data_IF_272484189218
#
_entry.id   IF_272484189218
#
_cell.length_a   1.000
_cell.length_b   1.000
_cell.length_c   1.000
_cell.angle_alpha   90.00
_cell.angle_beta   90.00
_cell.angle_gamma   90.00
#
_symmetry.space_group_name_H-M   'P 1'
#
loop_
_entity.id
_entity.type
_entity.pdbx_description
1 polymer ?
#
# COMPACT_ATOMS: atom_id res chain seq x y z
N UNK A 1 -18.95 -19.69 49.50
CA UNK A 1 -19.45 -19.79 48.57
C UNK A 1 -18.44 -19.63 47.34
N UNK A 2 -17.93 -20.25 46.49
CA UNK A 2 -16.99 -20.35 45.51
C UNK A 2 -17.50 -19.82 44.26
N UNK A 3 -17.24 -18.28 43.66
CA UNK A 3 -17.57 -17.87 42.53
C UNK A 3 -17.27 -18.46 41.22
N UNK A 4 -17.63 -19.80 40.68
CA UNK A 4 -16.84 -20.05 39.48
C UNK A 4 -17.01 -18.74 38.01
N UNK A 5 -15.38 -17.88 37.67
CA UNK A 5 -15.88 -17.07 37.10
C UNK A 5 -15.92 -18.00 35.56
N UNK A 6 -16.77 -18.25 34.88
CA UNK A 6 -17.20 -18.35 33.74
C UNK A 6 -16.20 -17.84 32.57
N UNK A 7 -15.02 -18.12 32.25
CA UNK A 7 -14.14 -17.72 31.14
C UNK A 7 -14.94 -17.69 29.69
N UNK A 8 -15.06 -16.77 29.16
CA UNK A 8 -15.62 -16.52 28.37
C UNK A 8 -14.95 -16.83 27.23
N UNK A 9 -14.83 -17.87 26.12
CA UNK A 9 -14.18 -18.45 25.11
C UNK A 9 -13.29 -17.06 24.71
N UNK A 10 -12.75 -16.72 24.20
CA UNK A 10 -12.21 -15.80 23.68
C UNK A 10 -12.11 -16.17 21.86
N UNK A 11 -13.39 -15.92 21.25
CA UNK A 11 -13.58 -16.06 19.74
C UNK A 11 -12.52 -15.56 19.18
N UNK A 12 -11.38 -16.39 18.46
CA UNK A 12 -10.46 -15.74 17.92
C UNK A 12 -11.08 -15.43 16.21
N UNK A 13 -11.14 -14.34 15.75
CA UNK A 13 -11.68 -13.65 14.80
C UNK A 13 -11.33 -14.22 13.65
N UNK A 14 -11.96 -14.92 12.77
CA UNK A 14 -11.20 -16.03 11.52
C UNK A 14 -10.71 -15.32 10.39
N UNK A 15 -11.32 -13.59 10.63
CA UNK A 15 -11.37 -12.88 9.26
C UNK A 15 -10.46 -11.83 9.55
N UNK A 16 -9.41 -11.70 10.45
CA UNK A 16 -9.02 -10.55 10.26
C UNK A 16 -7.68 -11.15 8.97
N UNK A 17 -7.73 -10.13 8.57
CA UNK A 17 -7.16 -9.49 6.80
C UNK A 17 -5.77 -8.38 7.08
N UNK A 18 -5.02 -8.58 6.73
CA UNK A 18 -3.87 -7.50 6.10
C UNK A 18 -3.77 -6.53 7.65
N UNK A 19 -3.19 -7.42 8.75
CA UNK A 19 -2.38 -6.80 9.90
C UNK A 19 -1.14 -6.05 9.58
N UNK A 20 -0.80 -4.82 10.35
CA UNK A 20 0.24 -4.03 10.37
C UNK A 20 0.65 -3.61 12.22
N UNK A 21 1.19 -3.95 12.37
CA UNK A 21 1.96 -3.25 13.63
C UNK A 21 2.88 -2.07 13.43
N UNK A 22 2.19 -0.99 13.99
CA UNK A 22 2.80 0.49 14.55
C UNK A 22 4.55 0.67 14.37
N UNK A 23 4.72 1.61 14.01
CA UNK A 23 6.48 1.33 14.17
C UNK A 23 7.25 1.36 15.40
N UNK A 24 5.99 2.36 16.68
CA UNK A 24 6.54 1.79 17.80
C UNK A 24 6.78 0.81 18.48
N UNK A 25 6.11 -0.06 17.70
CA UNK A 25 5.74 -1.52 18.58
C UNK A 25 4.56 -1.68 19.10
N UNK A 26 3.95 -0.41 19.48
CA UNK A 26 2.74 -0.66 20.88
C UNK A 26 1.32 -0.78 19.79
N UNK A 27 0.89 -0.87 19.13
CA UNK A 27 -0.37 -1.36 18.09
C UNK A 27 -0.10 -1.97 16.93
N UNK A 28 -1.42 -2.48 17.21
CA UNK A 28 -1.80 -3.99 15.71
C UNK A 28 -3.12 -2.96 14.78
N UNK A 29 -2.96 -2.53 13.42
CA UNK A 29 -4.16 -1.96 12.87
C UNK A 29 -4.37 -3.09 12.04
N UNK A 30 -5.90 -3.86 11.70
CA UNK A 30 -6.49 -4.57 10.79
C UNK A 30 -7.43 -4.43 10.37
N UNK A 31 -7.95 -5.19 9.22
CA UNK A 31 -8.91 -4.93 8.57
C UNK A 31 -9.83 -6.28 8.85
N UNK A 32 -11.24 -5.84 9.48
CA UNK A 32 -12.34 -7.03 9.69
C UNK A 32 -13.67 -6.37 9.28
N UNK A 33 -14.41 -7.42 8.72
CA UNK A 33 -15.77 -7.67 8.08
C UNK A 33 -15.88 -5.65 7.26
N UNK A 34 -14.98 -5.60 6.91
CA UNK A 34 -15.01 -4.14 5.38
C UNK A 34 -14.64 -3.05 6.65
N UNK A 35 -14.07 -2.75 8.06
CA UNK A 35 -13.64 -1.99 8.88
C UNK A 35 -12.01 -1.71 9.63
N UNK A 36 -11.90 -0.64 9.48
CA UNK A 36 -10.56 -0.54 10.09
C UNK A 36 -10.73 -0.99 12.03
N UNK A 37 -9.48 -1.50 12.16
CA UNK A 37 -9.72 -1.62 13.88
C UNK A 37 -8.24 -1.65 13.97
N UNK A 38 -8.03 -0.67 15.59
CA UNK A 38 -6.84 -1.02 15.78
C UNK A 38 -6.34 -1.62 17.76
N UNK A 39 -5.42 -2.37 17.82
CA UNK A 39 -5.52 -3.09 19.24
C UNK A 39 -4.55 -2.67 19.77
N UNK A 40 -4.27 -2.15 20.83
CA UNK A 40 -3.10 -2.98 21.63
C UNK A 40 -1.71 -4.47 21.49
N UNK A 41 -0.43 -4.09 21.01
CA UNK A 41 0.53 -5.16 20.52
C UNK A 41 0.12 -6.07 21.70
N UNK A 42 0.40 -5.17 23.31
CA UNK A 42 -0.55 -6.70 24.54
C UNK A 42 -1.39 -7.48 24.70
N UNK A 43 -2.48 -6.84 22.99
CA UNK A 43 -3.82 -7.63 23.26
C UNK A 43 -4.44 -6.67 24.12
N UNK A 44 -6.30 -6.97 24.57
CA UNK A 44 -7.23 -6.02 24.59
C UNK A 44 -8.54 -5.81 24.02
N UNK A 45 -8.79 -4.85 23.96
CA UNK A 45 -9.95 -4.41 23.32
C UNK A 45 -9.96 -3.59 21.97
N UNK A 46 -10.29 -4.12 20.72
CA UNK A 46 -10.00 -3.25 19.82
C UNK A 46 -10.74 -2.76 19.36
N UNK A 47 -10.31 -1.24 19.09
CA UNK A 47 -11.01 -0.17 18.57
C UNK A 47 -11.61 0.08 17.20
N UNK A 48 -12.44 0.01 17.07
CA UNK A 48 -12.96 0.08 15.44
C UNK A 48 -12.84 1.80 15.61
N UNK A 49 -11.84 1.81 14.28
CA UNK A 49 -11.65 3.55 13.56
C UNK A 49 -12.44 3.75 12.03
N UNK A 50 -13.30 2.82 11.49
CA UNK A 50 -13.74 3.86 10.44
C UNK A 50 -15.27 2.65 10.83
N UNK A 51 -16.18 3.30 10.39
CA UNK A 51 -17.72 3.28 10.27
C UNK A 51 -18.41 3.42 9.59
N UNK A 52 -17.76 3.34 8.01
CA UNK A 52 -18.36 3.96 6.27
C UNK A 52 -19.12 2.35 6.17
N UNK A 53 -20.22 2.52 5.83
CA UNK A 53 -20.49 1.28 4.84
C UNK A 53 -20.10 0.54 3.51
N UNK A 54 -18.75 1.40 3.53
CA UNK A 54 -18.04 1.15 2.27
C UNK A 54 -16.78 0.09 2.58
N UNK A 55 -16.38 -0.40 2.22
CA UNK A 55 -15.33 -1.89 2.48
C UNK A 55 -13.89 -0.82 2.23
N UNK A 56 -13.45 -0.86 3.84
CA UNK A 56 -12.12 -0.66 3.99
C UNK A 56 -11.14 -1.29 4.19
N UNK A 57 -9.81 -1.11 3.99
CA UNK A 57 -8.76 -2.57 3.94
C UNK A 57 -7.64 -1.71 3.74
N UNK A 58 -6.14 -3.12 4.17
CA UNK A 58 -5.49 -2.47 3.52
C UNK A 58 -4.79 -1.26 4.73
N UNK A 59 -4.81 -1.49 5.93
CA UNK A 59 -4.22 -0.17 6.78
C UNK A 59 -2.86 -0.33 6.99
N UNK A 60 -2.28 0.58 6.86
CA UNK A 60 -0.88 0.83 7.18
C UNK A 60 -0.69 2.14 7.79
N UNK A 61 0.48 1.84 8.54
CA UNK A 61 0.91 3.29 9.42
C UNK A 61 1.77 3.84 9.13
N UNK A 62 1.29 5.74 10.10
CA UNK A 62 2.26 6.64 9.53
C UNK A 62 3.82 6.38 10.30
N UNK A 63 4.82 6.83 9.98
CA UNK A 63 5.94 6.88 10.70
C UNK A 63 6.03 7.18 11.90
N UNK A 64 5.24 7.98 12.72
CA UNK A 64 4.81 8.18 14.16
C UNK A 64 4.19 7.68 14.78
N UNK A 65 3.33 6.33 14.10
CA UNK A 65 2.32 5.52 15.03
C UNK A 65 1.39 6.48 15.01
N UNK A 66 0.82 7.46 14.43
CA UNK A 66 -0.24 8.22 15.20
C UNK A 66 -1.53 8.18 14.10
N UNK A 67 -1.35 8.04 12.71
CA UNK A 67 -2.24 7.58 11.94
C UNK A 67 -2.52 6.13 11.06
N UNK A 68 -3.46 5.94 10.43
CA UNK A 68 -3.72 5.08 9.65
C UNK A 68 -3.97 5.13 7.91
N UNK A 69 -3.18 4.89 7.04
CA UNK A 69 -3.60 5.47 5.68
C UNK A 69 -4.30 3.77 5.27
N UNK A 70 -5.29 3.88 4.92
CA UNK A 70 -5.87 2.97 4.46
C UNK A 70 -6.84 3.02 3.28
N UNK A 71 -7.07 2.17 2.09
CA UNK A 71 -8.03 2.02 0.95
C UNK A 71 -9.35 1.85 1.24
N UNK A 72 -10.17 2.66 0.74
CA UNK A 72 -11.51 3.05 0.81
C UNK A 72 -12.37 2.86 -0.58
N UNK A 73 -13.91 2.26 -0.77
CA UNK A 73 -14.60 1.94 -1.90
C UNK A 73 -15.40 3.24 -1.77
N UNK A 74 -15.14 4.33 -0.92
CA UNK A 74 -16.54 5.15 -0.30
C UNK A 74 -17.06 6.08 -1.57
N UNK A 75 -16.41 5.73 -2.62
CA UNK A 75 -16.29 7.14 -4.03
C UNK A 75 -16.68 6.41 -5.05
N UNK A 76 -17.30 5.40 -4.90
CA UNK A 76 -16.99 4.10 -5.97
C UNK A 76 -16.00 3.87 -7.12
N UNK A 77 -14.83 4.21 -6.75
CA UNK A 77 -13.36 3.57 -7.44
C UNK A 77 -12.69 2.87 -5.66
N UNK A 78 -11.81 2.29 -5.34
CA UNK A 78 -10.72 2.28 -4.32
C UNK A 78 -9.84 3.54 -4.48
N UNK A 79 -9.79 4.11 -3.34
CA UNK A 79 -8.99 5.51 -3.23
C UNK A 79 -8.66 5.08 -1.95
N UNK A 80 -7.42 6.31 -1.52
CA UNK A 80 -6.91 5.90 -0.48
C UNK A 80 -7.37 7.42 0.65
N UNK A 81 -7.30 6.88 1.92
CA UNK A 81 -7.70 7.60 2.17
C UNK A 81 -7.27 7.94 3.95
N UNK A 82 -6.46 8.85 4.45
CA UNK A 82 -5.86 8.51 6.10
C UNK A 82 -6.93 9.22 7.31
N UNK A 83 -6.83 8.51 8.43
CA UNK A 83 -7.47 8.73 9.75
C UNK A 83 -6.53 8.82 11.22
N UNK A 84 -7.20 9.16 12.20
CA UNK A 84 -5.84 8.95 13.50
C UNK A 84 -6.19 7.51 13.86
N UNK A 85 -5.65 6.69 14.49
CA UNK A 85 -5.76 5.74 14.89
C UNK A 85 -6.49 5.58 16.03
N UNK A 86 -6.85 6.57 16.83
CA UNK A 86 -7.92 6.50 17.34
C UNK A 86 -9.56 7.05 17.03
N UNK A 87 -9.49 7.18 15.66
CA UNK A 87 -10.87 7.31 15.01
C UNK A 87 -11.01 8.68 14.45
N UNK A 88 -12.09 9.17 14.28
CA UNK A 88 -12.86 9.89 13.31
C UNK A 88 -12.61 10.47 12.34
N UNK A 89 -13.52 11.67 11.70
CA UNK A 89 -13.66 11.41 10.39
C UNK A 89 -12.49 11.25 9.15
N UNK A 90 -12.42 10.68 8.41
CA UNK A 90 -11.57 10.11 7.50
C UNK A 90 -10.99 11.24 5.88
N UNK A 91 -10.20 11.37 5.75
CA UNK A 91 -9.57 12.07 4.65
C UNK A 91 -9.25 11.81 3.17
N UNK A 92 -9.82 12.21 2.74
CA UNK A 92 -9.30 11.41 1.25
C UNK A 92 -8.00 12.02 0.74
N UNK A 93 -7.43 11.56 0.38
CA UNK A 93 -5.60 11.73 -0.16
C UNK A 93 -5.89 11.47 -1.70
N UNK A 94 -6.75 10.51 -2.01
CA UNK A 94 -6.36 10.20 -4.00
C UNK A 94 -7.40 10.32 -4.37
N UNK A 95 -7.53 11.23 -5.85
CA UNK A 95 -8.88 12.02 -6.42
C UNK A 95 -8.79 10.84 -8.01
N UNK A 96 -8.45 10.27 -8.09
CA UNK A 96 -8.26 9.86 -9.21
C UNK A 96 -9.27 8.74 -9.74
N UNK A 97 -10.39 8.68 -11.26
CA UNK A 97 -11.06 7.73 -11.18
C UNK A 97 -10.80 5.98 -11.44
N UNK A 98 -9.54 5.83 -11.80
CA UNK A 98 -9.09 4.44 -11.48
C UNK A 98 -9.05 4.03 -10.32
N UNK A 99 -9.15 2.80 -10.38
CA UNK A 99 -8.43 1.56 -8.90
C UNK A 99 -7.41 2.19 -8.42
N UNK A 100 -6.72 2.73 -6.95
CA UNK A 100 -5.68 2.63 -6.52
C UNK A 100 -5.63 1.71 -5.69
N UNK A 101 -4.21 1.22 -5.51
CA UNK A 101 -3.71 -0.04 -4.23
C UNK A 101 -2.44 0.43 -3.58
N UNK A 102 -2.96 0.85 -2.61
CA UNK A 102 -1.95 1.14 -1.11
C UNK A 102 -0.82 0.05 -1.36
N UNK A 103 -0.14 0.33 -1.46
CA UNK A 103 1.49 -0.34 -1.13
C UNK A 103 2.76 -0.31 -0.01
N UNK A 104 2.60 1.19 0.18
CA UNK A 104 3.56 1.67 1.55
C UNK A 104 3.41 2.35 2.52
N UNK A 105 3.80 3.14 3.11
CA UNK A 105 3.99 4.60 3.72
C UNK A 105 5.25 4.52 4.14
N UNK A 106 6.19 5.45 3.77
CA UNK A 106 7.44 5.20 4.19
C UNK A 106 7.97 6.31 5.07
N UNK A 107 9.22 6.01 5.52
CA UNK A 107 9.50 7.04 6.93
C UNK A 107 9.46 8.61 6.52
N UNK A 108 9.47 9.22 5.34
CA UNK A 108 9.77 10.27 4.89
C UNK A 108 8.16 10.68 5.04
N UNK A 109 7.24 10.52 5.04
CA UNK A 109 5.77 10.03 4.77
C UNK A 109 4.88 10.46 3.56
N UNK A 110 6.01 9.96 2.27
CA UNK A 110 5.57 9.58 1.09
C UNK A 110 4.98 8.19 1.39
N UNK A 111 3.48 8.18 0.82
CA UNK A 111 2.31 7.08 0.17
C UNK A 111 2.92 6.55 -0.71
N UNK A 112 2.81 5.46 -1.23
CA UNK A 112 3.02 4.83 -2.12
C UNK A 112 1.95 3.80 -2.48
N UNK A 113 1.59 3.68 -4.05
CA UNK A 113 0.56 3.24 -4.52
C UNK A 113 0.56 2.96 -6.02
N UNK A 114 0.03 2.10 -6.80
CA UNK A 114 -0.37 1.78 -7.78
C UNK A 114 -1.80 2.53 -8.09
N UNK A 115 -1.63 2.86 -9.71
CA UNK A 115 -2.92 3.28 -10.12
C UNK A 115 -2.90 2.83 -11.99
N UNK A 116 -4.09 2.76 -12.17
CA UNK A 116 -4.26 2.34 -13.67
C UNK A 116 -4.60 3.42 -14.22
N UNK A 117 -4.33 4.93 -14.75
CA UNK A 117 -3.17 5.88 -15.06
C UNK A 117 -3.28 6.36 -16.53
N UNK A 118 -4.24 6.40 -17.33
CA UNK A 118 -4.17 6.25 -18.52
C UNK A 118 -3.76 7.88 -18.86
N UNK A 119 -2.68 7.87 -19.16
CA UNK A 119 -1.89 9.20 -19.60
C UNK A 119 -1.80 9.68 -20.79
N UNK A 120 -1.81 8.33 -21.81
CA UNK A 120 -0.93 8.58 -22.90
C UNK A 120 -2.26 7.82 -24.01
N UNK A 121 -2.46 8.43 -24.99
CA UNK A 121 -3.33 7.48 -26.14
C UNK A 121 -2.28 6.60 -26.67
N UNK A 122 -0.82 7.09 -26.58
CA UNK A 122 -0.03 7.26 -27.61
C UNK A 122 1.58 5.78 -26.73
N UNK A 123 0.75 4.86 -25.66
CA UNK A 123 1.16 4.48 -25.00
C UNK A 123 0.71 2.85 -25.46
N UNK A 124 1.71 1.85 -26.37
CA UNK A 124 0.98 0.59 -26.86
C UNK A 124 1.19 -0.42 -25.41
N UNK A 125 0.59 -0.17 -24.46
CA UNK A 125 0.63 -0.97 -23.23
C UNK A 125 -0.45 -1.72 -23.45
N UNK A 126 -0.94 -3.00 -22.63
CA UNK A 126 -2.05 -3.51 -22.46
C UNK A 126 -3.14 -2.45 -21.11
N UNK A 127 -4.40 -2.86 -21.59
CA UNK A 127 -5.26 -1.93 -20.88
C UNK A 127 -4.94 -2.60 -19.90
N UNK A 128 -4.52 -2.13 -18.40
CA UNK A 128 -4.72 -3.00 -16.77
C UNK A 128 -3.61 -2.38 -16.72
N UNK A 129 -2.64 -2.34 -17.06
CA UNK A 129 -1.06 -1.91 -16.13
C UNK A 129 -0.51 -0.88 -15.12
N UNK A 130 -0.85 -1.20 -14.06
CA UNK A 130 -0.68 -0.39 -13.23
C UNK A 130 1.02 0.06 -13.00
N UNK A 131 0.65 1.20 -12.75
CA UNK A 131 2.12 2.79 -12.79
C UNK A 131 1.86 3.06 -11.26
N UNK A 132 3.29 2.91 -10.30
CA UNK A 132 3.48 3.44 -9.17
C UNK A 132 3.84 4.76 -9.01
N UNK A 133 2.73 5.74 -8.24
CA UNK A 133 2.65 6.63 -7.52
C UNK A 133 3.53 6.99 -6.27
N UNK A 134 3.41 8.13 -6.07
CA UNK A 134 3.55 8.48 -4.57
C UNK A 134 2.82 9.80 -4.39
N UNK A 135 2.06 10.14 -3.23
CA UNK A 135 1.15 11.21 -2.44
C UNK A 135 1.95 10.92 -1.25
N UNK A 136 1.35 12.74 -0.12
CA UNK A 136 1.84 12.17 0.86
C UNK A 136 0.66 12.48 1.79
N UNK A 137 0.96 12.60 3.16
CA UNK A 137 -0.32 12.67 4.23
C UNK A 137 -1.23 14.05 3.88
N UNK A 138 -0.64 14.92 3.37
CA UNK A 138 -1.87 16.11 3.40
C UNK A 138 -2.73 16.22 1.75
N UNK A 139 -2.41 14.99 0.81
CA UNK A 139 -3.23 14.75 -0.70
C UNK A 139 -2.50 15.51 -1.51
N UNK A 140 -1.17 15.92 -1.24
CA UNK A 140 -0.48 16.37 -2.39
C UNK A 140 -0.68 16.05 -3.85
N UNK A 141 -0.61 16.19 -4.83
CA UNK A 141 -0.83 16.12 -6.23
C UNK A 141 0.38 14.87 -6.45
N UNK A 142 -0.18 13.53 -7.04
CA UNK A 142 0.35 12.67 -7.16
C UNK A 142 1.60 12.46 -7.77
N UNK A 143 2.33 11.53 -7.37
CA UNK A 143 4.26 12.03 -8.69
C UNK A 143 4.07 10.74 -8.95
N UNK A 144 4.32 10.47 -10.33
CA UNK A 144 4.61 9.26 -10.75
C UNK A 144 6.34 8.75 -10.57
N UNK A 145 6.63 7.54 -10.05
CA UNK A 145 7.69 6.81 -9.72
C UNK A 145 8.43 6.29 -10.46
N UNK A 146 7.97 5.48 -11.85
CA UNK A 146 7.92 5.18 -12.70
C UNK A 146 6.51 4.87 -14.52
N UNK A 147 7.36 4.66 -15.59
CA UNK A 147 6.01 4.59 -16.42
C UNK A 147 5.86 3.22 -16.75
N UNK A 148 6.81 2.16 -15.86
CA UNK A 148 7.11 1.14 -16.07
C UNK A 148 5.90 0.11 -15.39
N UNK A 149 4.79 -0.47 -16.05
CA UNK A 149 3.89 -1.14 -15.54
C UNK A 149 4.73 -2.42 -14.38
N UNK A 150 4.12 -2.07 -12.65
CA UNK A 150 4.47 -3.14 -11.62
C UNK A 150 4.01 -4.19 -10.78
N UNK A 151 4.61 -4.95 -11.21
CA UNK A 151 4.14 -6.47 -10.51
C UNK A 151 3.83 -6.33 -9.31
N UNK A 152 4.90 -6.62 -8.17
CA UNK A 152 5.65 -7.15 -6.72
C UNK A 152 6.46 -5.38 -6.42
N UNK A 153 6.16 -5.19 -5.11
CA UNK A 153 6.55 -4.52 -4.23
C UNK A 153 6.77 -4.21 -3.30
N UNK A 154 8.06 -3.93 -2.79
CA UNK A 154 9.10 -4.55 -1.38
C UNK A 154 9.36 -2.97 -0.75
N UNK A 155 9.95 -2.40 0.14
CA UNK A 155 9.93 -1.40 0.97
C UNK A 155 10.48 -2.01 2.06
N UNK A 156 11.98 -1.49 2.19
CA UNK A 156 12.68 -1.60 3.67
C UNK A 156 12.80 -0.19 4.45
N UNK A 157 13.37 -0.72 5.47
CA UNK A 157 13.07 0.20 6.94
C UNK A 157 13.59 1.48 6.42
N UNK A 158 14.67 1.56 5.73
CA UNK A 158 15.04 3.32 4.89
C UNK A 158 14.77 3.67 4.02
N UNK A 159 13.09 3.03 3.58
CA UNK A 159 12.37 3.49 2.35
C UNK A 159 12.97 3.24 0.98
N UNK A 160 14.23 2.53 0.74
CA UNK A 160 14.13 2.10 -0.60
C UNK A 160 13.20 1.01 -0.95
N UNK A 161 12.74 0.91 -2.08
CA UNK A 161 11.55 -0.03 -2.74
C UNK A 161 12.58 -0.72 -3.83
N UNK A 162 12.14 -2.24 -3.67
CA UNK A 162 12.52 -2.68 -4.43
C UNK A 162 11.45 -3.15 -5.65
N UNK A 163 11.32 -3.14 -6.44
CA UNK A 163 10.02 -3.50 -7.45
C UNK A 163 10.75 -4.63 -8.78
N UNK A 164 9.39 -5.07 -9.29
CA UNK A 164 9.36 -6.35 -10.05
C UNK A 164 8.39 -5.38 -11.81
N UNK A 165 9.55 -5.33 -12.58
CA UNK A 165 8.66 -5.17 -13.93
C UNK A 165 7.73 -5.85 -14.58
N UNK A 166 6.59 -5.88 -14.66
CA UNK A 166 5.92 -6.88 -15.40
C UNK A 166 6.30 -7.11 -16.90
N UNK A 167 6.99 -6.10 -17.68
CA UNK A 167 7.56 -5.99 -18.74
C UNK A 167 8.89 -6.21 -19.32
N UNK A 168 9.06 -7.62 -19.53
CA UNK A 168 10.71 -7.27 -19.94
C UNK A 168 10.79 -6.43 -20.91
N UNK A 169 11.60 -5.74 -21.07
CA UNK A 169 11.99 -5.36 -22.50
C UNK A 169 11.91 -5.74 -23.79
N UNK A 170 11.22 -5.97 -24.50
CA UNK A 170 11.33 -6.71 -25.73
C UNK A 170 12.63 -5.74 -26.58
N UNK A 171 13.69 -5.66 -26.55
CA UNK A 171 14.20 -5.28 -27.10
C UNK A 171 14.11 -5.57 -28.82
N UNK A 172 13.65 -4.49 -29.86
CA UNK A 172 12.69 -4.57 -31.03
C UNK A 172 14.16 -5.10 -31.61
N UNK A 173 15.77 -5.46 -31.37
CA UNK A 173 16.36 -6.02 -32.08
C UNK A 173 17.19 -7.39 -31.86
N UNK A 174 16.96 -7.76 -30.87
CA UNK A 174 16.77 -9.04 -30.44
C UNK A 174 15.56 -10.26 -31.06
N UNK A 175 15.96 -10.64 -32.71
CA UNK A 175 15.34 -11.65 -32.99
C UNK A 175 16.16 -12.87 -33.12
N UNK A 176 16.40 -13.39 -31.50
CA UNK A 176 16.37 -15.16 -32.06
C UNK A 176 16.40 -15.59 -30.45
N UNK A 177 15.45 -14.76 -29.10
CA UNK A 177 15.66 -15.49 -28.46
C UNK A 177 14.07 -16.33 -28.30
N UNK A 178 13.80 -17.10 -27.78
CA UNK A 178 12.64 -17.76 -27.18
C UNK A 178 12.76 -17.32 -25.61
N UNK A 179 11.21 -15.90 -25.72
CA UNK A 179 11.62 -15.14 -24.31
C UNK A 179 11.40 -16.04 -23.10
N UNK A 180 11.80 -16.70 -22.37
CA UNK A 180 11.72 -16.43 -20.85
C UNK A 180 11.49 -14.90 -20.99
N UNK A 181 10.13 -14.54 -20.15
CA UNK A 181 9.69 -13.39 -19.62
C UNK A 181 10.63 -13.42 -18.20
N UNK A 182 11.90 -12.13 -18.96
CA UNK A 182 12.99 -12.19 -17.73
C UNK A 182 12.43 -11.22 -16.97
N UNK A 183 11.22 -10.91 -15.43
CA UNK A 183 10.92 -10.02 -14.76
C UNK A 183 12.98 -9.21 -14.18
N UNK A 184 12.77 -8.38 -14.94
CA UNK A 184 13.76 -7.34 -14.07
C UNK A 184 13.29 -6.66 -12.69
N UNK A 185 14.33 -6.55 -11.92
CA UNK A 185 14.40 -6.15 -9.80
C UNK A 185 14.59 -4.84 -10.32
N UNK A 186 14.03 -3.62 -10.30
CA UNK A 186 14.50 -2.68 -9.79
C UNK A 186 14.55 -1.97 -8.68
N UNK A 187 15.58 -1.11 -8.14
CA UNK A 187 15.74 -0.52 -6.88
C UNK A 187 15.89 0.53 -6.88
N UNK A 188 14.45 1.33 -6.50
CA UNK A 188 14.63 2.96 -6.03
C UNK A 188 14.99 3.59 -4.97
N UNK A 189 15.58 4.29 -4.98
CA UNK A 189 16.30 5.16 -3.55
C UNK A 189 15.58 6.52 -3.65
N UNK A 190 14.47 7.07 -3.11
CA UNK A 190 14.48 8.66 -3.04
C UNK A 190 15.35 9.39 -2.28
N UNK A 191 16.21 9.91 -2.12
CA UNK A 191 17.16 11.03 -2.27
C UNK A 191 16.81 12.25 -2.11
N UNK A 192 16.21 12.42 -1.06
CA UNK A 192 15.29 14.41 -0.85
C UNK A 192 14.16 14.53 -2.13
N UNK A 193 14.83 15.90 -2.78
CA UNK A 193 14.16 16.29 -3.72
C UNK A 193 14.04 16.05 -4.87
N UNK A 194 15.34 15.38 -5.22
CA UNK A 194 15.90 14.54 -6.43
C UNK A 194 14.57 13.39 -6.76
N UNK A 195 14.32 13.10 -7.99
CA UNK A 195 13.61 11.90 -8.19
C UNK A 195 14.83 11.13 -8.56
N UNK A 196 14.17 10.07 -7.98
CA UNK A 196 15.47 8.72 -7.18
C UNK A 196 15.66 8.26 -8.67
N UNK A 197 17.12 7.17 -8.53
CA UNK A 197 17.10 6.81 -10.11
C UNK A 197 17.16 5.43 -9.72
N UNK A 198 16.38 4.68 -10.46
CA UNK A 198 16.11 3.21 -11.04
C UNK A 198 17.31 2.49 -11.23
N UNK A 199 17.68 1.71 -10.12
CA UNK A 199 18.72 0.58 -10.78
C UNK A 199 18.20 -0.51 -11.19
N UNK A 200 18.37 -1.37 -12.24
CA UNK A 200 18.42 -2.59 -12.54
C UNK A 200 19.16 -3.18 -11.70
N UNK A 201 18.91 -4.33 -11.26
CA UNK A 201 19.10 -5.19 -10.73
C UNK A 201 19.17 -6.70 -11.45
N UNK A 202 20.36 -6.62 -12.39
CA UNK A 202 20.42 -8.01 -13.06
C UNK A 202 21.05 -9.26 -11.57
N UNK A 203 19.89 -10.41 -11.76
CA UNK A 203 20.49 -11.61 -10.80
C UNK A 203 21.68 -12.83 -11.46
N UNK A 204 21.95 -11.93 -13.06
CA UNK A 204 23.26 -12.56 -13.54
C UNK A 204 24.29 -11.73 -13.58
N UNK A 205 24.94 -11.80 -13.12
CA UNK A 205 26.49 -11.60 -12.54
C UNK A 205 27.55 -11.38 -13.38
#
# INVERSE_FOLDING_TARGET
GAASGLATAQETPKWVRKNCISPDGTKIAFSYKGDIFVVPATGGRALQITTNEAFDSCPMWTADSKKIVFTSYREKSRDIFITSCEGGAPKRLTFHPGHETLQAVLPDGKILFTANIQQNVNFDGFPGDAQLYYTDTTGARPVQVTSLPIGAISVNKDGAILYEDIKGYEDPLRKHHTSSVTRDIWSYTSNGNEAGKAISINANG
#
